data_IF_571274273149
#
_entry.id   IF_571274273149
#
_cell.length_a   1.000
_cell.length_b   1.000
_cell.length_c   1.000
_cell.angle_alpha   90.00
_cell.angle_beta   90.00
_cell.angle_gamma   90.00
#
_symmetry.space_group_name_H-M   'P 1'
#
loop_
_entity.id
_entity.type
_entity.pdbx_description
1 polymer ?
#
# COMPACT_ATOMS: atom_id res chain seq x y z
N UNK A 1 -5.53 -52.83 -24.89
CA UNK A 1 -6.44 -51.43 -23.79
C UNK A 1 -6.83 -50.64 -24.42
N UNK A 2 -8.26 -50.55 -24.78
CA UNK A 2 -9.03 -49.29 -25.16
C UNK A 2 -8.44 -48.43 -24.77
N UNK A 3 -8.11 -47.27 -25.64
CA UNK A 3 -8.07 -45.80 -25.51
C UNK A 3 -9.14 -45.16 -24.53
N UNK A 4 -9.21 -44.94 -23.56
CA UNK A 4 -10.21 -44.13 -23.02
C UNK A 4 -10.60 -42.75 -23.86
N UNK A 5 -12.20 -42.76 -24.45
CA UNK A 5 -12.26 -41.64 -25.44
C UNK A 5 -11.83 -40.10 -24.85
N UNK A 6 -11.51 -39.11 -25.97
CA UNK A 6 -10.90 -37.84 -25.04
C UNK A 6 -11.44 -37.01 -24.70
N UNK A 7 -12.88 -37.23 -23.92
CA UNK A 7 -13.89 -36.39 -23.93
C UNK A 7 -14.54 -37.13 -22.07
N UNK A 8 -13.54 -38.02 -21.54
CA UNK A 8 -13.24 -38.92 -20.52
C UNK A 8 -12.02 -38.57 -19.92
N UNK A 9 -10.59 -38.12 -20.49
CA UNK A 9 -9.73 -37.76 -19.99
C UNK A 9 -9.65 -36.04 -19.76
N UNK A 10 -9.65 -35.95 -18.16
CA UNK A 10 -10.16 -34.88 -17.53
C UNK A 10 -8.72 -33.84 -17.63
N UNK A 11 -7.43 -34.34 -18.04
CA UNK A 11 -6.53 -32.98 -18.52
C UNK A 11 -6.71 -32.78 -19.52
N UNK A 12 -7.34 -33.22 -20.63
CA UNK A 12 -7.96 -32.45 -21.94
C UNK A 12 -9.23 -31.44 -21.86
N UNK A 13 -10.17 -32.33 -21.27
CA UNK A 13 -11.13 -31.65 -20.65
C UNK A 13 -11.06 -30.20 -20.16
N UNK A 14 -9.96 -30.74 -19.22
CA UNK A 14 -9.42 -29.07 -18.74
C UNK A 14 -8.91 -28.29 -19.17
N UNK A 15 -8.02 -28.51 -20.65
CA UNK A 15 -7.35 -27.59 -21.14
C UNK A 15 -8.30 -27.00 -22.49
N UNK A 16 -9.62 -27.82 -23.00
CA UNK A 16 -10.33 -27.37 -23.79
C UNK A 16 -11.43 -26.06 -23.20
N UNK A 17 -11.79 -26.75 -21.66
CA UNK A 17 -12.70 -25.40 -20.66
C UNK A 17 -11.65 -24.30 -20.51
N UNK A 18 -10.25 -24.36 -20.48
CA UNK A 18 -9.57 -23.17 -20.12
C UNK A 18 -9.17 -22.59 -21.63
N UNK A 19 -8.90 -23.28 -22.35
CA UNK A 19 -9.25 -22.37 -24.31
C UNK A 19 -11.00 -21.83 -24.23
N UNK A 20 -11.91 -22.58 -24.12
CA UNK A 20 -13.14 -22.07 -24.33
C UNK A 20 -13.18 -20.88 -23.24
N UNK A 21 -13.14 -20.86 -22.20
CA UNK A 21 -12.66 -19.34 -21.14
C UNK A 21 -11.92 -18.19 -21.73
N UNK A 22 -10.85 -18.48 -22.06
CA UNK A 22 -10.02 -17.69 -22.48
C UNK A 22 -10.57 -17.05 -24.20
N UNK A 23 -10.94 -17.98 -24.85
CA UNK A 23 -11.73 -17.07 -25.62
C UNK A 23 -13.02 -16.58 -25.48
N UNK A 24 -13.90 -16.84 -24.32
CA UNK A 24 -14.96 -15.72 -24.32
C UNK A 24 -14.64 -14.68 -23.95
N UNK A 25 -13.28 -14.79 -22.19
CA UNK A 25 -12.85 -13.81 -22.08
C UNK A 25 -12.07 -12.56 -23.43
N UNK A 26 -11.73 -13.14 -24.20
CA UNK A 26 -10.91 -11.94 -25.52
C UNK A 26 -12.11 -11.86 -26.42
N UNK A 27 -13.22 -12.90 -26.42
CA UNK A 27 -14.27 -12.09 -27.61
C UNK A 27 -15.31 -10.95 -26.16
N UNK A 28 -14.97 -10.97 -25.61
CA UNK A 28 -15.76 -9.94 -24.82
C UNK A 28 -14.95 -8.93 -24.33
N UNK A 29 -14.00 -9.06 -24.29
CA UNK A 29 -12.60 -8.22 -24.53
C UNK A 29 -12.48 -6.99 -25.61
N UNK A 30 -12.68 -7.91 -27.20
CA UNK A 30 -12.46 -7.75 -28.14
C UNK A 30 -13.98 -6.22 -28.56
N UNK A 31 -15.41 -7.17 -28.09
CA UNK A 31 -16.74 -6.31 -28.23
C UNK A 31 -16.49 -5.09 -27.23
N UNK A 32 -16.18 -4.92 -25.54
CA UNK A 32 -16.21 -3.96 -25.28
C UNK A 32 -15.31 -2.98 -25.55
N UNK A 33 -13.87 -3.62 -26.68
CA UNK A 33 -12.84 -2.22 -26.81
C UNK A 33 -13.52 -1.67 -28.50
N UNK A 34 -14.33 -2.79 -28.92
CA UNK A 34 -15.36 -2.09 -30.27
C UNK A 34 -16.38 -1.26 -29.62
N UNK A 35 -17.09 -1.41 -28.60
CA UNK A 35 -18.14 -0.78 -28.25
C UNK A 35 -17.84 0.52 -27.76
N UNK A 36 -16.54 0.39 -27.03
CA UNK A 36 -15.68 1.93 -26.65
C UNK A 36 -15.35 2.85 -27.79
N UNK A 37 -14.67 2.18 -28.84
CA UNK A 37 -14.78 2.68 -30.23
C UNK A 37 -15.37 3.59 -30.80
N UNK A 38 -16.73 2.68 -31.17
CA UNK A 38 -17.74 3.16 -31.43
C UNK A 38 -18.57 4.60 -30.80
N UNK A 39 -18.26 4.18 -29.22
CA UNK A 39 -19.12 5.27 -28.55
C UNK A 39 -18.23 6.56 -28.52
N UNK A 40 -16.42 6.62 -28.48
CA UNK A 40 -15.86 7.45 -28.53
C UNK A 40 -16.26 8.46 -29.85
N UNK A 41 -16.12 7.58 -31.58
CA UNK A 41 -16.24 8.23 -32.38
C UNK A 41 -17.70 9.08 -32.63
N UNK A 42 -18.92 8.39 -32.10
CA UNK A 42 -20.09 8.88 -31.73
C UNK A 42 -20.27 10.13 -31.17
N UNK A 43 -19.01 10.71 -29.96
CA UNK A 43 -19.03 11.30 -28.72
C UNK A 43 -18.47 12.39 -29.75
N UNK A 44 -17.96 11.93 -30.84
CA UNK A 44 -16.82 13.10 -31.30
C UNK A 44 -15.59 13.14 -30.80
N UNK A 45 -15.24 12.22 -29.95
CA UNK A 45 -14.08 12.25 -28.83
C UNK A 45 -12.79 11.02 -29.92
N UNK A 46 -11.46 11.10 -29.65
CA UNK A 46 -10.55 10.63 -29.90
C UNK A 46 -9.69 10.57 -29.04
N UNK A 47 -8.96 9.12 -28.93
CA UNK A 47 -8.39 9.19 -27.62
C UNK A 47 -6.67 9.79 -27.86
N UNK A 48 -6.60 10.67 -27.44
CA UNK A 48 -5.46 11.19 -27.81
C UNK A 48 -4.51 11.52 -26.22
N UNK A 49 -2.87 11.27 -26.83
CA UNK A 49 -2.20 11.22 -25.72
C UNK A 49 -1.44 12.50 -25.61
N UNK A 50 -1.27 13.40 -27.16
CA UNK A 50 -0.42 14.86 -27.22
C UNK A 50 -0.57 15.74 -26.07
N UNK A 51 -1.66 15.98 -25.78
CA UNK A 51 -2.02 16.90 -24.07
C UNK A 51 -1.11 16.88 -23.12
N UNK A 52 -0.62 15.69 -23.17
CA UNK A 52 -0.15 15.23 -21.95
C UNK A 52 1.39 16.29 -21.82
N UNK A 53 1.61 16.42 -23.19
CA UNK A 53 3.12 17.86 -23.65
C UNK A 53 2.59 18.98 -23.37
N UNK A 54 0.98 19.50 -23.21
CA UNK A 54 0.49 20.35 -23.06
C UNK A 54 1.17 21.03 -21.24
N UNK A 55 1.14 22.61 -21.26
CA UNK A 55 1.35 22.92 -19.76
C UNK A 55 0.20 22.68 -19.03
N UNK A 56 0.56 22.04 -17.93
CA UNK A 56 -0.25 21.77 -16.81
C UNK A 56 -1.20 22.82 -15.87
N UNK A 57 -0.85 24.14 -15.76
CA UNK A 57 -1.96 25.13 -15.32
C UNK A 57 -1.79 24.91 -13.92
N UNK A 58 -1.40 24.24 -13.58
CA UNK A 58 -1.69 24.05 -11.96
C UNK A 58 -0.30 24.10 -11.60
N UNK A 59 -0.85 24.10 -9.85
CA UNK A 59 0.42 23.94 -8.84
C UNK A 59 0.22 23.08 -8.28
N UNK A 60 1.46 21.78 -7.73
CA UNK A 60 1.34 21.03 -6.89
C UNK A 60 1.93 21.74 -5.43
N UNK A 61 1.20 21.78 -4.33
CA UNK A 61 1.38 21.99 -3.29
C UNK A 61 2.69 21.11 -2.42
N UNK A 62 3.16 20.00 -2.57
CA UNK A 62 4.37 19.23 -2.12
C UNK A 62 4.58 18.52 -3.34
N UNK A 63 5.60 17.90 -3.95
CA UNK A 63 6.39 18.04 -4.69
C UNK A 63 7.99 17.61 -4.72
N UNK A 64 8.55 16.33 -4.56
CA UNK A 64 10.15 16.04 -4.71
C UNK A 64 10.65 16.20 -6.19
N UNK A 65 9.86 16.54 -6.60
CA UNK A 65 10.34 16.68 -8.31
C UNK A 65 10.30 18.62 -8.61
N UNK A 66 11.22 19.23 -9.32
CA UNK A 66 11.04 20.47 -9.92
C UNK A 66 10.00 20.56 -10.91
N UNK A 67 9.04 21.25 -10.27
CA UNK A 67 7.72 21.03 -11.17
C UNK A 67 7.09 22.73 -11.13
N UNK A 68 6.70 23.38 -11.63
CA UNK A 68 5.69 24.79 -11.60
C UNK A 68 4.45 24.46 -12.68
N UNK A 69 3.58 25.16 -12.52
CA UNK A 69 2.22 25.22 -13.22
C UNK A 69 2.71 25.49 -14.72
N UNK A 70 3.64 26.13 -15.39
CA UNK A 70 3.94 25.63 -16.94
C UNK A 70 4.83 24.06 -16.74
N UNK A 71 5.29 23.28 -16.33
CA UNK A 71 5.13 22.20 -16.35
C UNK A 71 4.42 21.24 -17.38
N UNK A 72 4.54 20.26 -17.77
CA UNK A 72 3.37 19.45 -18.69
C UNK A 72 2.80 18.68 -17.83
N UNK A 73 1.45 17.90 -18.20
CA UNK A 73 0.59 17.40 -17.59
C UNK A 73 1.53 16.20 -17.35
N UNK A 74 2.30 15.56 -18.50
CA UNK A 74 2.95 14.64 -17.95
C UNK A 74 3.71 14.24 -16.92
N UNK A 75 4.63 15.91 -16.61
CA UNK A 75 5.51 15.83 -15.52
C UNK A 75 4.80 16.28 -14.41
N UNK A 76 3.39 16.92 -13.82
CA UNK A 76 2.58 17.16 -13.33
C UNK A 76 2.43 15.79 -12.51
N UNK A 77 1.19 14.87 -13.58
CA UNK A 77 1.44 13.17 -13.24
C UNK A 77 2.32 12.35 -12.81
N UNK A 78 3.55 12.20 -13.16
CA UNK A 78 4.98 11.83 -13.06
C UNK A 78 5.25 12.57 -11.27
N UNK A 79 5.08 13.69 -11.23
CA UNK A 79 4.97 14.24 -9.78
C UNK A 79 4.33 13.91 -8.48
N UNK A 80 3.16 13.41 -9.24
CA UNK A 80 1.70 12.50 -8.35
C UNK A 80 2.56 11.18 -8.08
N UNK A 81 2.72 10.83 -9.15
CA UNK A 81 3.53 8.98 -8.71
C UNK A 81 4.68 8.93 -7.90
N UNK A 82 5.80 10.24 -8.15
CA UNK A 82 6.59 9.83 -6.76
C UNK A 82 6.28 10.10 -5.85
N UNK A 83 5.29 11.49 -5.64
CA UNK A 83 4.52 11.43 -4.14
C UNK A 83 3.67 10.14 -3.90
N UNK A 84 3.27 9.10 -4.65
CA UNK A 84 2.41 8.13 -4.12
C UNK A 84 3.46 6.93 -3.46
N UNK A 85 4.45 7.17 -4.50
CA UNK A 85 5.76 5.84 -4.27
C UNK A 85 6.54 6.37 -3.06
N UNK A 86 6.58 7.44 -2.76
CA UNK A 86 7.02 8.06 -1.51
C UNK A 86 6.50 7.83 -0.12
N UNK A 87 4.76 8.09 -0.38
CA UNK A 87 4.00 7.17 0.44
C UNK A 87 3.96 5.68 0.72
N UNK A 88 3.84 4.95 -0.14
CA UNK A 88 4.65 3.52 -0.48
C UNK A 88 4.93 3.30 0.24
N UNK A 89 6.27 3.61 -0.20
CA UNK A 89 7.39 2.83 0.58
C UNK A 89 7.52 3.52 1.71
N UNK A 90 7.83 4.35 2.34
CA UNK A 90 7.68 4.77 3.64
C UNK A 90 6.52 4.27 4.41
N UNK A 91 5.28 4.21 4.15
CA UNK A 91 4.57 2.85 4.37
C UNK A 91 4.52 1.89 4.66
N UNK A 92 5.22 0.86 3.84
CA UNK A 92 5.26 -0.30 3.59
C UNK A 92 6.64 -0.54 5.21
N UNK A 93 7.30 0.21 4.73
CA UNK A 93 8.47 -0.23 6.05
C UNK A 93 8.06 0.44 7.63
N UNK A 94 7.19 1.14 7.74
CA UNK A 94 6.61 1.30 9.10
C UNK A 94 5.59 0.47 9.12
N UNK A 95 5.02 0.18 8.74
CA UNK A 95 3.34 -0.55 8.73
C UNK A 95 3.70 -2.17 8.78
N UNK A 96 5.17 -2.53 8.30
CA UNK A 96 5.75 -4.07 8.02
C UNK A 96 6.25 -3.52 9.96
N UNK A 97 7.32 -2.69 10.02
CA UNK A 97 7.60 -2.87 11.74
C UNK A 97 6.99 -2.72 13.22
N UNK A 98 5.52 -1.94 12.69
CA UNK A 98 4.20 -1.70 13.25
C UNK A 98 3.87 -3.47 13.91
N UNK A 99 3.59 -3.70 12.36
CA UNK A 99 2.66 -4.86 12.38
C UNK A 99 3.44 -5.83 12.90
N UNK A 100 4.87 -6.11 12.83
CA UNK A 100 5.55 -7.18 13.06
C UNK A 100 5.32 -7.53 14.53
N UNK A 101 6.07 -5.99 15.39
CA UNK A 101 6.16 -5.66 16.91
C UNK A 101 4.82 -6.19 17.09
N UNK A 102 3.54 -5.75 16.63
CA UNK A 102 2.26 -5.87 17.44
C UNK A 102 1.69 -7.25 17.53
N UNK A 103 2.31 -7.74 16.17
CA UNK A 103 1.88 -9.39 16.00
C UNK A 103 2.58 -10.56 16.83
N UNK A 104 3.83 -10.31 17.11
CA UNK A 104 4.87 -11.04 17.85
C UNK A 104 4.37 -10.58 19.37
N UNK A 105 4.09 -9.59 19.88
CA UNK A 105 3.89 -8.92 21.02
C UNK A 105 1.88 -9.49 21.59
N UNK A 106 1.33 -9.70 20.79
CA UNK A 106 0.13 -10.36 20.96
C UNK A 106 -0.17 -11.63 21.15
N UNK A 107 1.18 -12.22 20.93
CA UNK A 107 1.74 -13.67 21.48
C UNK A 107 2.40 -13.79 22.69
N UNK A 108 2.51 -12.51 23.43
CA UNK A 108 3.51 -12.58 24.90
C UNK A 108 2.50 -12.85 25.75
N UNK A 109 3.81 -13.56 26.76
CA UNK A 109 3.09 -14.50 28.27
C UNK A 109 2.36 -13.06 28.85
N UNK A 110 2.96 -11.93 28.99
CA UNK A 110 2.20 -10.63 29.44
C UNK A 110 0.72 -10.77 29.04
N UNK A 111 -0.08 -11.06 29.73
CA UNK A 111 -1.66 -11.11 29.70
C UNK A 111 -2.02 -9.28 29.08
N UNK A 112 -1.70 -8.07 29.91
CA UNK A 112 -1.69 -6.57 29.49
C UNK A 112 -1.38 -6.64 28.28
N UNK A 113 -0.37 -7.08 27.87
CA UNK A 113 1.10 -6.14 26.68
C UNK A 113 0.09 -7.09 25.35
N UNK A 114 -0.39 -8.59 25.50
CA UNK A 114 -0.98 -9.16 24.55
C UNK A 114 -2.50 -8.60 24.38
N UNK A 115 -3.33 -8.40 25.61
CA UNK A 115 -4.16 -7.77 25.52
C UNK A 115 -4.25 -6.55 24.25
N UNK A 116 -3.75 -5.43 24.95
CA UNK A 116 -3.81 -4.14 24.38
C UNK A 116 -3.38 -4.36 22.90
N UNK A 117 -2.35 -4.64 22.73
CA UNK A 117 -2.07 -5.35 21.17
C UNK A 117 -3.01 -5.71 20.22
N UNK A 118 -4.22 -6.89 20.85
CA UNK A 118 -5.17 -7.88 20.51
C UNK A 118 -6.45 -6.43 19.93
N UNK A 119 -6.25 -5.89 21.26
CA UNK A 119 -7.25 -4.67 21.15
C UNK A 119 -7.25 -3.74 20.20
N UNK A 120 -6.12 -3.12 20.02
CA UNK A 120 -5.42 -2.38 19.08
C UNK A 120 -5.77 -2.90 17.70
N UNK A 121 -5.80 -4.41 17.65
CA UNK A 121 -6.00 -5.01 16.16
C UNK A 121 -7.21 -4.92 15.57
N UNK A 122 -7.72 -5.33 16.49
CA UNK A 122 -9.14 -5.56 16.55
C UNK A 122 -10.48 -4.08 16.13
N UNK A 123 -10.09 -2.94 17.26
CA UNK A 123 -10.51 -1.81 16.76
C UNK A 123 -9.91 -1.23 15.53
N UNK A 124 -8.77 -1.45 15.10
CA UNK A 124 -8.59 -0.90 14.06
C UNK A 124 -8.86 -1.50 12.88
N UNK A 125 -8.87 -2.77 12.63
CA UNK A 125 -9.58 -3.79 11.82
C UNK A 125 -10.84 -2.99 11.26
N UNK A 126 -11.86 -3.09 12.75
CA UNK A 126 -13.17 -2.72 12.58
C UNK A 126 -13.31 -1.15 12.09
N UNK A 127 -12.60 -0.46 11.62
CA UNK A 127 -13.04 1.25 11.59
C UNK A 127 -12.68 1.65 10.31
N UNK A 128 -13.34 1.53 9.42
CA UNK A 128 -12.87 1.74 7.52
C UNK A 128 -11.58 2.68 7.81
N UNK A 129 -10.78 2.94 6.63
CA UNK A 129 -9.73 3.22 6.90
C UNK A 129 -9.86 5.44 6.07
N UNK A 130 -10.86 4.82 5.44
CA UNK A 130 -11.01 6.72 5.34
C UNK A 130 -11.35 7.33 6.43
N UNK A 131 -12.22 6.98 7.29
CA UNK A 131 -12.66 7.33 8.58
C UNK A 131 -11.26 7.97 9.42
N UNK A 132 -10.52 6.52 9.68
CA UNK A 132 -9.33 7.12 10.19
C UNK A 132 -8.22 8.26 9.55
N UNK A 133 -8.05 7.99 8.25
CA UNK A 133 -7.57 9.36 7.50
C UNK A 133 -7.82 10.45 7.86
N UNK A 134 -9.45 10.45 7.84
CA UNK A 134 -10.18 11.95 8.19
C UNK A 134 -10.16 12.48 9.84
N UNK A 135 -10.30 11.31 10.42
CA UNK A 135 -9.64 11.65 12.26
C UNK A 135 -8.20 12.09 12.00
N UNK A 136 -7.72 11.51 11.94
CA UNK A 136 -5.92 11.20 12.20
C UNK A 136 -5.87 13.23 11.38
N UNK A 137 -6.35 13.67 10.48
CA UNK A 137 -6.31 15.02 9.72
C UNK A 137 -6.39 15.71 10.67
N UNK A 138 -8.14 15.87 10.60
CA UNK A 138 -8.65 16.91 11.27
C UNK A 138 -8.46 17.14 12.59
N UNK A 139 -8.92 16.27 13.12
CA UNK A 139 -8.76 16.03 15.11
C UNK A 139 -7.25 15.62 15.32
N UNK A 140 -6.47 15.15 15.10
CA UNK A 140 -5.01 15.21 15.61
C UNK A 140 -4.39 16.16 14.76
N UNK A 141 -3.86 16.03 13.50
CA UNK A 141 -2.85 16.72 12.89
C UNK A 141 -3.17 18.72 12.80
N UNK A 142 -4.25 18.65 12.31
CA UNK A 142 -4.53 20.13 11.92
C UNK A 142 -5.49 20.68 13.46
N UNK A 143 -5.41 20.16 14.69
CA UNK A 143 -5.43 20.52 15.79
C UNK A 143 -4.19 21.15 16.71
N UNK A 144 -2.96 20.67 15.91
CA UNK A 144 -1.60 20.81 16.37
C UNK A 144 -1.64 22.22 17.09
N UNK A 145 -0.69 22.58 17.82
CA UNK A 145 -0.34 23.85 18.41
C UNK A 145 0.82 25.08 17.54
N UNK A 146 0.20 26.54 17.73
CA UNK A 146 0.86 27.29 16.73
C UNK A 146 2.79 26.93 16.56
N UNK A 147 3.46 27.29 15.74
CA UNK A 147 5.20 27.23 15.40
C UNK A 147 5.43 27.87 16.96
N UNK A 148 5.13 28.76 17.63
CA UNK A 148 5.55 29.15 18.68
C UNK A 148 4.81 28.70 19.86
N UNK A 149 4.48 27.98 20.51
CA UNK A 149 3.55 26.58 20.92
C UNK A 149 4.11 25.50 20.68
N UNK A 150 5.10 24.90 19.92
CA UNK A 150 5.50 23.38 19.06
C UNK A 150 5.49 22.46 20.33
N UNK A 151 4.88 21.58 20.21
CA UNK A 151 5.31 20.29 20.90
C UNK A 151 6.59 19.51 20.24
N UNK A 152 8.18 19.85 21.56
CA UNK A 152 9.25 19.53 21.10
C UNK A 152 8.92 17.97 21.84
N UNK A 153 9.64 17.08 21.06
CA UNK A 153 10.18 15.49 21.48
C UNK A 153 11.52 15.48 21.01
N UNK A 154 12.19 14.84 21.45
CA UNK A 154 13.42 14.27 21.24
C UNK A 154 13.54 13.94 20.23
N UNK A 155 14.02 14.81 18.66
CA UNK A 155 13.92 14.32 17.65
C UNK A 155 13.14 14.74 16.24
N UNK A 156 12.16 15.12 17.04
CA UNK A 156 10.74 15.22 17.09
C UNK A 156 10.33 16.63 17.12
N UNK A 157 9.08 17.76 16.10
CA UNK A 157 8.42 18.69 16.31
C UNK A 157 7.47 18.68 16.14
N UNK A 158 6.21 19.02 16.67
CA UNK A 158 4.83 18.94 15.92
C UNK A 158 4.16 20.23 16.06
N UNK A 159 3.91 20.75 15.52
CA UNK A 159 2.96 21.84 14.90
C UNK A 159 2.41 22.13 13.99
N UNK A 160 1.33 23.30 13.76
CA UNK A 160 0.09 23.38 12.38
C UNK A 160 1.32 23.39 11.46
N UNK A 161 2.10 24.25 11.09
CA UNK A 161 3.20 24.32 10.09
C UNK A 161 3.71 23.23 9.95
N UNK A 162 3.79 22.10 10.21
CA UNK A 162 4.01 20.68 9.42
C UNK A 162 4.72 19.84 10.68
N UNK A 163 5.00 18.64 10.52
CA UNK A 163 5.74 17.63 11.52
C UNK A 163 7.57 17.55 10.93
N UNK A 164 7.92 17.89 12.16
CA UNK A 164 9.33 17.79 11.58
C UNK A 164 10.74 17.01 12.62
N UNK A 165 11.00 16.47 11.72
CA UNK A 165 12.25 15.40 12.22
C UNK A 165 13.28 16.05 12.14
N UNK A 166 14.27 15.97 13.29
CA UNK A 166 15.76 16.66 13.42
C UNK A 166 15.59 17.77 14.28
N UNK A 167 17.10 18.20 14.58
CA UNK A 167 17.20 19.21 15.14
C UNK A 167 16.02 21.37 14.40
N UNK A 168 15.42 21.71 14.81
CA UNK A 168 14.50 22.88 14.65
C UNK A 168 14.53 24.23 15.97
N UNK A 169 15.27 25.23 14.77
CA UNK A 169 14.70 26.53 15.43
C UNK A 169 13.82 26.93 15.13
N UNK A 170 13.19 27.96 16.05
CA UNK A 170 12.29 29.13 15.71
C UNK A 170 13.28 30.51 15.23
N UNK A 171 12.85 30.76 13.97
CA UNK A 171 12.88 31.80 13.41
C UNK A 171 12.28 33.11 13.05
N UNK A 172 12.13 33.73 13.01
CA UNK A 172 11.11 34.73 12.88
C UNK A 172 9.67 34.41 13.01
N UNK A 173 9.45 33.30 14.34
CA UNK A 173 8.13 33.06 14.12
C UNK A 173 7.80 31.95 13.38
N UNK A 174 8.47 31.34 12.90
CA UNK A 174 8.70 30.24 12.07
C UNK A 174 9.15 29.00 12.38
N UNK A 175 9.07 28.04 12.26
CA UNK A 175 9.77 26.65 12.83
C UNK A 175 11.08 26.52 11.12
N UNK A 176 12.23 26.78 11.39
CA UNK A 176 13.13 26.32 10.25
C UNK A 176 13.92 25.36 10.90
N UNK A 177 14.71 24.49 9.81
CA UNK A 177 15.42 23.27 9.99
C UNK A 177 15.30 21.96 10.14
N UNK A 178 15.51 21.24 9.75
CA UNK A 178 14.89 19.36 10.17
C UNK A 178 14.30 19.30 8.64
N UNK A 179 13.83 17.86 9.01
CA UNK A 179 13.10 17.04 7.38
C UNK A 179 11.60 17.37 7.80
N UNK A 180 11.35 18.45 6.98
CA UNK A 180 9.67 18.51 7.08
C UNK A 180 8.30 18.06 6.25
N UNK A 181 7.43 17.46 6.89
CA UNK A 181 6.28 16.60 6.48
C UNK A 181 4.74 17.18 6.44
N UNK A 182 4.33 17.95 5.70
CA UNK A 182 3.51 18.53 5.73
C UNK A 182 2.64 18.08 6.47
N UNK A 183 0.89 18.54 7.10
CA UNK A 183 0.18 17.54 8.12
C UNK A 183 -0.32 16.79 6.92
N UNK A 184 -0.71 17.21 5.70
CA UNK A 184 -1.36 15.99 5.03
C UNK A 184 -0.21 14.77 4.88
N UNK A 185 0.55 14.49 4.84
CA UNK A 185 1.44 13.39 4.49
C UNK A 185 1.90 12.82 5.95
N UNK A 186 1.69 13.25 6.97
CA UNK A 186 1.85 12.79 8.05
C UNK A 186 0.76 12.13 8.94
N UNK A 187 -0.37 13.05 8.27
CA UNK A 187 -1.72 11.98 8.67
C UNK A 187 -1.74 10.65 7.97
N UNK A 188 -1.63 10.78 6.60
CA UNK A 188 -2.11 9.92 5.67
C UNK A 188 -0.72 8.59 6.10
N UNK A 189 0.61 9.22 6.28
CA UNK A 189 0.77 8.45 7.11
C UNK A 189 0.57 7.62 8.01
N UNK A 190 0.56 8.30 9.30
CA UNK A 190 -0.41 7.89 10.07
C UNK A 190 -1.32 6.73 10.35
N UNK A 191 -2.28 7.30 9.41
CA UNK A 191 -3.51 6.69 9.37
C UNK A 191 -2.94 5.06 8.46
N UNK A 192 -2.41 5.20 7.67
CA UNK A 192 -2.03 3.82 6.32
C UNK A 192 -1.28 2.75 7.42
N UNK A 193 -0.11 3.31 8.28
CA UNK A 193 0.70 2.95 9.05
C UNK A 193 0.08 1.77 10.35
N UNK A 194 -0.69 2.97 11.09
CA UNK A 194 -2.07 2.26 11.63
C UNK A 194 -2.55 1.53 11.26
N UNK A 195 -3.39 1.45 10.13
CA UNK A 195 -4.26 0.31 9.66
C UNK A 195 -3.37 -1.17 8.97
N UNK A 196 -2.49 -0.50 8.15
CA UNK A 196 -1.98 -1.70 7.62
C UNK A 196 -1.27 -2.22 8.32
N UNK A 197 -0.53 -2.08 9.41
CA UNK A 197 0.04 -2.37 10.64
C UNK A 197 -0.97 -3.71 11.43
N UNK A 198 -2.15 -3.16 11.43
CA UNK A 198 -3.42 -3.72 12.02
C UNK A 198 -3.31 -4.96 11.27
N UNK A 199 -3.37 -5.07 10.04
CA UNK A 199 -3.74 -6.31 9.08
C UNK A 199 -2.44 -7.25 9.21
N UNK A 200 -1.14 -6.34 9.49
CA UNK A 200 0.00 -7.50 9.09
C UNK A 200 0.34 -8.08 10.25
N UNK A 201 -0.28 -7.75 11.49
CA UNK A 201 0.12 -8.13 12.74
C UNK A 201 -0.77 -9.18 12.73
N UNK A 202 -2.02 -9.73 12.27
CA UNK A 202 -2.48 -10.70 12.26
C UNK A 202 -2.26 -11.84 11.18
N UNK A 203 -1.58 -11.15 10.07
CA UNK A 203 -0.77 -12.31 9.34
C UNK A 203 0.24 -12.82 9.84
N UNK A 204 1.09 -12.16 11.10
CA UNK A 204 2.25 -12.54 11.96
C UNK A 204 1.77 -13.27 12.69
N UNK A 205 0.83 -12.94 13.39
CA UNK A 205 0.22 -13.72 14.38
C UNK A 205 -0.65 -14.81 14.12
N UNK A 206 -0.83 -15.04 12.70
CA UNK A 206 -1.23 -16.08 12.29
C UNK A 206 -0.48 -17.52 11.85
N UNK A 207 0.13 -16.97 11.20
CA UNK A 207 1.57 -17.63 10.95
C UNK A 207 2.29 -18.08 11.55
N UNK A 208 2.75 -17.28 12.73
CA UNK A 208 3.41 -17.98 13.97
C UNK A 208 2.53 -19.46 14.52
N UNK A 209 1.54 -18.98 14.83
CA UNK A 209 0.21 -19.83 15.52
C UNK A 209 0.07 -21.26 14.53
N UNK A 210 0.12 -21.10 13.34
CA UNK A 210 -0.02 -22.05 11.71
C UNK A 210 1.19 -23.22 12.23
N UNK A 211 2.32 -23.17 12.94
CA UNK A 211 3.38 -24.21 12.94
C UNK A 211 2.78 -25.14 14.46
N UNK A 212 2.47 -26.27 13.85
CA UNK A 212 2.26 -27.34 14.92
C UNK A 212 2.97 -27.29 16.10
N UNK A 213 2.05 -27.30 17.13
CA UNK A 213 2.67 -28.05 18.36
C UNK A 213 3.75 -28.68 18.71
N UNK A 214 3.71 -29.79 17.79
CA UNK A 214 4.51 -30.90 17.71
C UNK A 214 5.75 -30.02 17.47
N UNK A 215 5.98 -29.68 16.81
CA UNK A 215 7.56 -28.51 16.05
C UNK A 215 7.92 -28.30 17.27
N UNK A 216 7.58 -27.41 18.44
CA UNK A 216 7.86 -26.83 19.78
C UNK A 216 8.09 -27.70 21.06
N UNK A 217 7.26 -28.35 20.67
CA UNK A 217 7.46 -29.69 21.70
C UNK A 217 8.50 -30.73 21.34
N UNK A 218 8.93 -30.87 20.21
CA UNK A 218 10.07 -31.72 19.83
C UNK A 218 11.18 -30.63 20.27
N UNK A 219 11.45 -29.70 19.95
CA UNK A 219 12.35 -28.77 19.93
C UNK A 219 12.70 -28.69 21.59
N UNK A 220 11.82 -28.44 22.31
CA UNK A 220 11.86 -27.78 23.72
C UNK A 220 12.53 -29.84 24.67
N UNK A 221 12.09 -30.59 23.55
CA UNK A 221 12.57 -31.94 24.32
C UNK A 221 13.90 -32.19 24.18
N UNK A 222 14.54 -31.52 23.13
CA UNK A 222 15.32 -31.21 22.64
C UNK A 222 16.72 -30.75 23.45
N UNK A 223 16.08 -29.54 24.71
CA UNK A 223 16.70 -29.10 25.95
C UNK A 223 16.78 -27.46 25.08
N UNK A 224 16.15 -26.97 23.55
CA UNK A 224 16.25 -25.69 23.45
C UNK A 224 16.02 -24.84 23.89
N UNK A 225 16.50 -23.77 24.23
CA UNK A 225 15.80 -22.60 24.85
C UNK A 225 14.67 -21.52 24.11
N UNK A 226 13.50 -20.96 24.60
CA UNK A 226 12.87 -20.71 23.96
C UNK A 226 12.56 -19.55 22.88
N UNK A 227 13.55 -18.87 23.16
CA UNK A 227 14.09 -17.78 21.61
C UNK A 227 14.84 -18.77 20.75
N UNK A 228 15.36 -19.53 20.78
CA UNK A 228 16.13 -20.81 19.61
C UNK A 228 14.95 -21.32 19.17
N UNK A 229 14.20 -21.77 19.73
CA UNK A 229 12.97 -22.33 19.06
C UNK A 229 12.14 -21.49 18.14
N UNK A 230 12.09 -20.38 18.66
CA UNK A 230 11.10 -19.49 17.95
C UNK A 230 12.11 -19.25 16.93
N UNK A 231 13.56 -18.93 16.74
CA UNK A 231 14.43 -18.36 15.81
C UNK A 231 14.82 -19.30 14.68
N UNK A 232 14.92 -20.52 15.17
CA UNK A 232 15.62 -21.55 13.96
C UNK A 232 14.31 -22.48 14.10
N UNK A 233 13.12 -22.51 14.34
CA UNK A 233 12.65 -23.32 14.18
C UNK A 233 10.89 -22.97 13.53
N UNK A 234 10.73 -22.40 14.60
CA UNK A 234 9.15 -21.95 14.28
C UNK A 234 9.39 -20.76 13.08
N UNK A 235 10.16 -19.69 13.32
CA UNK A 235 10.28 -18.78 12.11
C UNK A 235 10.32 -19.18 11.27
N UNK A 236 11.46 -20.09 10.44
CA UNK A 236 11.22 -20.80 9.15
C UNK A 236 10.56 -20.96 9.05
N UNK A 237 9.49 -21.53 9.74
CA UNK A 237 8.27 -22.65 9.27
C UNK A 237 6.77 -21.39 8.88
N UNK A 238 7.05 -20.19 10.04
CA UNK A 238 5.87 -19.38 10.08
C UNK A 238 5.93 -18.47 8.67
N UNK A 239 7.52 -17.93 8.23
CA UNK A 239 7.80 -17.33 7.15
C UNK A 239 6.75 -17.69 5.68
N UNK A 240 7.50 -18.72 5.68
CA UNK A 240 6.06 -19.38 4.52
C UNK A 240 4.92 -18.96 3.97
N UNK A 241 4.24 -18.74 5.37
CA UNK A 241 2.59 -18.04 5.29
C UNK A 241 2.89 -16.90 5.93
N UNK A 242 3.54 -15.95 6.50
CA UNK A 242 3.60 -14.70 6.49
C UNK A 242 3.95 -14.19 5.53
N UNK A 243 5.48 -14.93 4.45
CA UNK A 243 4.93 -13.63 3.39
C UNK A 243 4.44 -13.27 2.29
N UNK A 244 3.70 -14.35 1.97
CA UNK A 244 2.22 -14.49 0.88
C UNK A 244 1.28 -13.47 1.41
N UNK A 245 1.06 -13.96 2.66
CA UNK A 245 0.04 -12.91 3.73
C UNK A 245 0.68 -11.68 3.29
N UNK A 246 1.90 -11.47 3.26
CA UNK A 246 2.34 -10.13 3.72
C UNK A 246 2.21 -9.26 2.16
N UNK A 247 2.20 -9.68 0.95
CA UNK A 247 2.26 -9.52 -0.36
C UNK A 247 0.86 -8.69 -0.54
N UNK A 248 -0.47 -9.64 -0.03
CA UNK A 248 -1.57 -8.72 0.15
C UNK A 248 -2.17 -7.77 0.75
N UNK A 249 -1.50 -7.76 1.64
CA UNK A 249 -1.43 -6.37 2.85
C UNK A 249 -0.93 -5.08 1.85
N UNK A 250 0.55 -5.45 1.37
CA UNK A 250 1.77 -4.52 0.56
C UNK A 250 0.54 -3.66 -0.93
N UNK A 251 0.29 -4.80 -1.32
CA UNK A 251 -0.85 -4.38 -2.90
C UNK A 251 -2.06 -2.86 -1.93
N UNK A 252 -2.39 -3.84 -0.94
CA UNK A 252 -3.88 -3.16 -0.23
C UNK A 252 -3.31 -2.12 0.48
N UNK A 253 -2.18 -1.58 1.10
CA UNK A 253 -1.88 -0.28 0.78
C UNK A 253 -1.26 0.46 -0.24
N UNK A 254 -0.66 0.18 -1.00
CA UNK A 254 -0.41 0.65 -2.59
C UNK A 254 -1.74 1.14 -2.82
N UNK A 255 -2.82 0.74 -3.04
CA UNK A 255 -4.22 0.84 -3.47
C UNK A 255 -4.87 1.86 -2.44
N UNK A 256 -4.64 2.11 -1.50
CA UNK A 256 -5.05 2.88 -0.25
C UNK A 256 -4.72 4.07 0.06
N UNK A 257 -3.16 4.19 -0.49
CA UNK A 257 -2.68 5.17 -0.63
C UNK A 257 -3.29 6.63 -1.44
N UNK A 258 -4.36 6.18 -2.82
CA UNK A 258 -4.95 6.73 -3.04
C UNK A 258 -6.14 7.37 -2.69
N UNK A 259 -6.48 7.31 -1.50
CA UNK A 259 -7.35 7.88 -0.13
C UNK A 259 -6.51 9.38 0.17
N UNK A 260 -5.47 9.36 0.08
CA UNK A 260 -4.85 10.69 0.01
C UNK A 260 -5.82 11.89 -0.72
N UNK A 261 -6.46 11.82 -1.37
CA UNK A 261 -7.29 12.98 -2.03
C UNK A 261 -8.36 13.00 -0.74
N UNK A 262 -8.54 12.63 -0.44
CA UNK A 262 -9.95 13.09 0.69
C UNK A 262 -9.05 13.80 1.85
N UNK A 263 -7.71 14.34 1.98
CA UNK A 263 -7.30 15.03 3.05
C UNK A 263 -6.18 15.82 2.28
N UNK A 264 -6.19 15.75 1.18
CA UNK A 264 -6.00 17.19 0.06
C UNK A 264 -4.13 16.12 -0.28
N UNK A 265 -3.61 15.88 0.13
CA UNK A 265 -2.40 15.38 -0.42
C UNK A 265 -2.49 14.97 -1.52
N UNK A 266 -1.40 15.46 -2.49
CA UNK A 266 -0.97 15.29 -4.19
C UNK A 266 -0.44 14.16 -4.49
N UNK A 267 -1.28 13.15 -4.45
CA UNK A 267 -0.65 11.78 -4.97
C UNK A 267 -1.34 11.86 -6.56
N UNK A 268 -1.22 10.65 -7.10
CA UNK A 268 -1.28 10.26 -8.57
C UNK A 268 -2.34 10.64 -8.23
N UNK A 269 -2.86 9.82 -7.91
CA UNK A 269 -4.77 10.35 -7.93
C UNK A 269 -5.13 11.51 -8.15
N UNK A 270 -5.05 12.35 -7.08
CA UNK A 270 -5.16 13.67 -6.75
C UNK A 270 -4.98 14.72 -8.03
N UNK A 271 -3.71 14.93 -8.64
CA UNK A 271 -3.42 15.16 -9.52
C UNK A 271 -3.83 14.99 -10.99
N UNK A 272 -4.38 13.69 -10.89
CA UNK A 272 -5.22 12.99 -12.53
C UNK A 272 -6.46 13.67 -12.10
N UNK A 273 -7.08 13.53 -10.93
CA UNK A 273 -8.47 14.06 -10.72
C UNK A 273 -8.14 15.62 -11.13
N UNK A 274 -7.40 16.60 -10.69
CA UNK A 274 -7.29 17.96 -11.54
C UNK A 274 -6.60 17.58 -12.94
N UNK A 275 -6.23 17.18 -13.47
CA UNK A 275 -5.61 16.85 -14.95
C UNK A 275 -7.28 16.69 -15.80
N UNK A 276 -7.89 15.67 -15.07
CA UNK A 276 -9.63 15.26 -15.57
C UNK A 276 -10.28 16.70 -15.78
N UNK A 277 -10.38 16.79 -14.43
CA UNK A 277 -11.18 18.36 -14.11
C UNK A 277 -11.04 19.39 -15.34
N UNK A 278 -9.78 19.56 -15.32
CA UNK A 278 -8.77 21.09 -16.60
C UNK A 278 -9.01 20.30 -18.09
N UNK A 279 -9.05 18.79 -18.12
CA UNK A 279 -8.98 18.61 -19.59
C UNK A 279 -10.30 17.89 -20.40
N UNK A 280 -11.14 17.49 -19.01
CA UNK A 280 -12.28 17.14 -19.86
C UNK A 280 -11.59 15.12 -20.56
N UNK A 281 -10.09 14.92 -19.86
CA UNK A 281 -9.77 13.58 -21.01
C UNK A 281 -9.89 12.33 -20.26
N UNK A 282 -11.23 12.12 -19.97
CA UNK A 282 -11.41 10.96 -18.64
C UNK A 282 -10.84 9.61 -19.22
N UNK A 283 -11.54 9.47 -20.03
CA UNK A 283 -10.60 7.94 -20.79
C UNK A 283 -9.11 7.44 -20.39
N UNK A 284 -8.83 9.15 -21.69
CA UNK A 284 -6.91 8.54 -21.08
C UNK A 284 -6.62 8.96 -19.47
N UNK A 285 -7.05 9.53 -18.78
CA UNK A 285 -6.75 9.99 -17.31
C UNK A 285 -6.73 8.08 -16.62
N UNK A 286 -8.04 8.03 -16.72
CA UNK A 286 -8.47 6.74 -16.14
C UNK A 286 -7.65 4.98 -16.44
N UNK A 287 -6.96 5.47 -18.01
CA UNK A 287 -6.19 4.32 -18.51
C UNK A 287 -4.28 4.82 -18.05
N UNK A 288 -3.97 5.65 -17.66
CA UNK A 288 -2.90 6.02 -17.21
C UNK A 288 -2.89 6.11 -15.29
N UNK A 289 -3.81 6.12 -15.24
CA UNK A 289 -4.42 5.66 -13.22
C UNK A 289 -4.08 4.13 -13.55
N UNK A 290 -5.05 3.31 -14.15
CA UNK A 290 -4.97 1.78 -14.00
C UNK A 290 -3.85 1.46 -14.18
N UNK A 291 -2.73 2.01 -15.76
CA UNK A 291 -1.78 0.72 -15.97
C UNK A 291 -0.67 1.30 -15.08
N UNK A 292 -0.63 2.25 -13.90
CA UNK A 292 0.08 3.02 -13.34
C UNK A 292 0.17 2.23 -12.15
N UNK A 293 -1.41 2.04 -11.35
CA UNK A 293 -1.18 1.16 -10.31
C UNK A 293 -1.23 -0.20 -10.72
N UNK A 294 -1.66 -0.60 -12.00
CA UNK A 294 -1.25 -2.09 -12.14
C UNK A 294 0.28 -2.52 -11.88
N UNK A 295 0.98 -1.43 -12.61
CA UNK A 295 2.44 -1.48 -12.53
C UNK A 295 2.89 -1.71 -11.36
N UNK A 296 2.24 -1.01 -10.81
CA UNK A 296 3.03 -0.67 -9.40
C UNK A 296 2.74 -1.90 -8.35
N UNK A 297 1.49 -2.59 -8.39
CA UNK A 297 0.75 -3.53 -7.80
C UNK A 297 1.65 -5.34 -8.52
N UNK A 298 2.15 -4.77 -9.69
CA UNK A 298 2.85 -6.22 -10.11
C UNK A 298 4.11 -5.92 -9.84
N UNK A 299 5.14 -4.89 -9.68
CA UNK A 299 6.29 -4.77 -8.78
C UNK A 299 6.23 -4.97 -7.55
N UNK A 300 5.24 -4.72 -6.48
CA UNK A 300 5.17 -4.93 -5.19
C UNK A 300 4.99 -7.03 -5.41
N UNK A 301 4.35 -7.49 -6.27
CA UNK A 301 4.20 -8.73 -6.24
C UNK A 301 5.08 -9.64 -6.62
N UNK A 302 6.03 -8.96 -7.65
CA UNK A 302 6.95 -9.73 -8.25
C UNK A 302 8.41 -9.59 -7.06
N UNK A 303 8.37 -8.76 -6.27
CA UNK A 303 9.34 -8.19 -5.23
C UNK A 303 9.44 -9.50 -4.29
N UNK A 304 7.78 -9.51 -3.76
CA UNK A 304 7.31 -10.28 -2.83
C UNK A 304 7.47 -11.82 -3.45
N UNK A 305 7.10 -12.29 -4.25
CA UNK A 305 6.77 -13.59 -4.83
C UNK A 305 8.94 -14.00 -4.90
N UNK A 306 9.84 -13.06 -5.37
CA UNK A 306 11.24 -13.43 -4.94
C UNK A 306 11.64 -13.62 -3.86
N UNK A 307 10.94 -12.65 -2.76
CA UNK A 307 11.27 -13.23 -1.27
C UNK A 307 10.88 -14.58 -0.98
N UNK A 308 9.15 -14.80 -1.09
CA UNK A 308 8.84 -16.16 -0.81
C UNK A 308 9.34 -17.18 -1.20
N UNK A 309 10.35 -17.06 -2.42
CA UNK A 309 11.03 -17.84 -2.99
C UNK A 309 12.56 -18.47 -2.38
N UNK A 310 13.33 -17.09 -1.72
CA UNK A 310 13.90 -17.26 -0.79
C UNK A 310 13.86 -18.10 0.45
N UNK A 311 12.54 -17.96 0.79
CA UNK A 311 11.87 -18.38 2.56
C UNK A 311 11.52 -20.04 1.97
N UNK A 312 11.72 -20.33 1.07
CA UNK A 312 11.55 -21.72 0.78
C UNK A 312 12.51 -22.70 1.40
N UNK A 313 12.40 -23.25 2.04
CA UNK A 313 13.16 -24.33 2.60
C UNK A 313 12.88 -25.55 1.53
N UNK A 314 13.57 -25.65 1.28
CA UNK A 314 13.94 -27.50 0.31
C UNK A 314 13.97 -28.53 0.84
N UNK A 315 12.81 -28.90 1.07
CA UNK A 315 12.43 -30.41 1.70
C UNK A 315 13.33 -31.23 0.63
N UNK A 316 14.42 -31.56 1.37
CA UNK A 316 14.96 -32.70 0.47
C UNK A 316 14.80 -34.23 0.73
#
# INVERSE_FOLDING_TARGET
>A
MSALPWWRDRRRLGWLIQLAVGLVVLLAIALLLGNLERNLTRAGLRLSFTWLNDPAGFDIAETLLPYTAQSSYAMGLLAGFVNTLRVVVVGLVLATVLGVASGAASLSRNPLLAGVMRTYVEVVRNVPLLLQLVFWYFAVFLALPSAAEALRLPGLTLAKSGVFLGPVSLVNGELSGGWRLSLELAALLTGLVVYSGAFIAEVVRGGIISVPRGQWEAAASLGLRPFTILREVVLPQALRVIVPGLNSQYISLAKNSSLAVAIGYPDLYAVAETTLNQTGRGIEVFLILLLVYLGLDLGISLLMNRLAHLVRIRER
#
